data_IF_048350848157
#
_entry.id   IF_048350848157
#
_cell.length_a   1.000
_cell.length_b   1.000
_cell.length_c   1.000
_cell.angle_alpha   90.00
_cell.angle_beta   90.00
_cell.angle_gamma   90.00
#
_symmetry.space_group_name_H-M   'P 1'
#
loop_
_entity.id
_entity.type
_entity.pdbx_description
1 polymer ?
#
# COMPACT_ATOMS: atom_id res chain seq x y z
N UNK A 1 1.45 4.34 19.27
CA UNK A 1 1.12 3.79 18.39
C UNK A 1 1.89 3.92 16.83
N UNK A 2 2.39 3.34 16.24
CA UNK A 2 3.48 3.31 14.93
C UNK A 2 2.45 3.57 13.74
N UNK A 3 2.84 4.92 12.91
CA UNK A 3 2.29 5.47 11.67
C UNK A 3 3.41 5.14 10.83
N UNK A 4 2.59 4.73 9.56
CA UNK A 4 3.81 4.65 8.34
C UNK A 4 3.05 5.63 7.11
N UNK A 5 3.89 7.10 6.55
CA UNK A 5 3.31 7.11 5.60
C UNK A 5 3.99 6.63 4.31
N UNK A 6 2.96 5.90 3.51
CA UNK A 6 3.84 5.21 2.49
C UNK A 6 3.21 5.79 0.69
N UNK A 7 4.07 6.52 -0.03
CA UNK A 7 4.05 7.06 -1.45
C UNK A 7 4.00 6.16 -2.46
N UNK A 8 3.54 5.16 -2.56
CA UNK A 8 3.59 3.76 -3.66
C UNK A 8 2.24 4.10 -4.91
N UNK A 9 2.91 4.02 -6.28
CA UNK A 9 2.06 3.86 -7.39
C UNK A 9 1.12 2.24 -6.97
N UNK A 10 0.17 2.54 -7.69
CA UNK A 10 -0.61 1.51 -7.74
C UNK A 10 -0.02 0.62 -8.90
N UNK A 11 -0.38 -0.40 -8.68
CA UNK A 11 0.68 -1.88 -9.18
C UNK A 11 -0.96 -2.31 -9.55
N UNK A 12 -0.47 -3.15 -11.24
CA UNK A 12 -1.56 -4.05 -11.66
C UNK A 12 -1.29 -5.36 -11.48
N UNK A 13 -2.24 -6.62 -10.89
CA UNK A 13 -1.68 -7.80 -10.80
C UNK A 13 -3.10 -8.56 -11.90
N UNK A 14 -2.82 -9.02 -12.84
CA UNK A 14 -3.88 -9.21 -14.19
C UNK A 14 -4.69 -8.15 -14.20
N UNK A 15 -6.47 -8.28 -13.54
CA UNK A 15 -7.27 -7.36 -13.94
C UNK A 15 -7.76 -6.55 -12.43
N UNK A 16 -6.66 -6.78 -11.36
CA UNK A 16 -6.80 -6.28 -10.34
C UNK A 16 -5.45 -5.10 -9.99
N UNK A 17 -6.10 -4.12 -9.34
CA UNK A 17 -5.39 -3.04 -9.31
C UNK A 17 -5.07 -3.38 -7.42
N UNK A 18 -3.47 -3.51 -7.30
CA UNK A 18 -2.99 -3.60 -5.81
C UNK A 18 -1.91 -2.73 -5.47
N UNK A 19 -2.08 -2.65 -4.12
CA UNK A 19 -1.11 -1.76 -3.26
C UNK A 19 -0.32 -2.75 -2.54
N UNK A 20 1.02 -3.01 -3.52
CA UNK A 20 2.06 -3.75 -2.61
C UNK A 20 2.77 -3.25 -1.41
N UNK A 21 2.69 -4.01 -0.49
CA UNK A 21 3.11 -3.27 0.72
C UNK A 21 4.71 -3.76 0.67
N UNK A 22 5.36 -2.60 0.92
CA UNK A 22 6.75 -2.53 0.80
C UNK A 22 7.46 -3.53 2.13
N UNK A 23 8.86 -4.05 1.72
CA UNK A 23 9.66 -5.49 2.06
C UNK A 23 9.82 -4.82 3.65
N UNK A 24 10.41 -3.46 3.41
CA UNK A 24 10.92 -2.72 5.14
C UNK A 24 9.70 -2.93 6.06
N UNK A 25 8.42 -2.53 5.47
CA UNK A 25 7.31 -3.06 6.55
C UNK A 25 6.86 -4.88 7.08
N UNK A 26 7.65 -5.44 6.33
CA UNK A 26 7.48 -7.19 6.68
C UNK A 26 7.56 -7.32 8.70
N UNK A 27 8.45 -6.55 8.69
CA UNK A 27 8.94 -6.69 10.11
C UNK A 27 8.37 -5.35 10.71
N UNK A 28 7.00 -4.99 10.45
CA UNK A 28 6.02 -4.49 11.22
C UNK A 28 5.15 -4.89 11.50
N UNK A 29 4.50 -5.65 10.01
CA UNK A 29 3.17 -5.91 9.81
C UNK A 29 3.46 -7.41 9.81
N UNK A 30 2.64 -8.47 10.68
CA UNK A 30 2.67 -10.16 10.68
C UNK A 30 1.45 -10.15 10.14
N UNK A 31 1.45 -11.54 9.19
CA UNK A 31 0.04 -12.10 8.85
C UNK A 31 -1.05 -11.55 9.81
N UNK A 32 -1.84 -11.70 9.17
CA UNK A 32 -3.38 -11.88 10.22
C UNK A 32 -3.82 -10.45 10.72
N UNK A 33 -2.85 -9.22 10.56
CA UNK A 33 -2.65 -7.73 11.54
C UNK A 33 -3.85 -7.16 10.75
N UNK A 34 -5.17 -6.63 11.23
CA UNK A 34 -5.79 -5.93 10.35
C UNK A 34 -5.46 -4.40 10.76
N UNK A 35 -5.31 -3.77 9.38
CA UNK A 35 -4.84 -2.58 9.41
C UNK A 35 -5.67 -1.53 8.60
N UNK A 36 -5.51 -0.30 9.31
CA UNK A 36 -6.33 0.80 8.58
C UNK A 36 -5.46 1.57 7.71
N UNK A 37 -5.90 1.37 6.24
CA UNK A 37 -5.40 1.96 5.02
C UNK A 37 -6.24 3.68 4.64
N UNK A 38 -5.15 4.70 4.57
CA UNK A 38 -5.70 6.22 4.15
C UNK A 38 -5.05 6.38 3.34
N UNK A 39 -5.91 6.37 1.70
CA UNK A 39 -5.32 6.70 0.32
C UNK A 39 -5.61 8.13 -0.26
N UNK A 40 -5.04 8.97 -0.22
CA UNK A 40 -5.05 10.09 -0.85
C UNK A 40 -4.53 10.27 -2.15
N UNK A 41 -5.43 10.51 -3.51
CA UNK A 41 -4.48 10.35 -4.48
C UNK A 41 -3.97 11.51 -4.91
N UNK A 42 -2.68 11.54 -4.88
CA UNK A 42 -1.79 12.72 -5.05
C UNK A 42 -1.28 12.84 -6.77
N UNK A 43 -1.32 11.97 -7.60
CA UNK A 43 -2.11 12.11 -8.70
C UNK A 43 -2.52 11.23 -9.74
N UNK A 44 -3.09 11.02 -10.79
CA UNK A 44 -3.48 10.40 -11.67
C UNK A 44 -2.80 9.99 -12.56
N UNK A 45 -2.54 8.47 -13.05
CA UNK A 45 -1.95 7.93 -13.92
C UNK A 45 -2.37 8.43 -15.37
N UNK A 46 -1.75 9.56 -16.17
CA UNK A 46 -2.15 9.69 -17.32
C UNK A 46 -1.91 7.79 -18.21
N UNK A 47 -3.26 7.05 -19.01
CA UNK A 47 -2.70 6.46 -20.30
C UNK A 47 -1.78 7.25 -20.96
#
# INVERSE_FOLDING_TARGET
MQEFTITKKISKQGKNSIIVVPKILHDHLQPNDLVEINIKILKRGNE
#
